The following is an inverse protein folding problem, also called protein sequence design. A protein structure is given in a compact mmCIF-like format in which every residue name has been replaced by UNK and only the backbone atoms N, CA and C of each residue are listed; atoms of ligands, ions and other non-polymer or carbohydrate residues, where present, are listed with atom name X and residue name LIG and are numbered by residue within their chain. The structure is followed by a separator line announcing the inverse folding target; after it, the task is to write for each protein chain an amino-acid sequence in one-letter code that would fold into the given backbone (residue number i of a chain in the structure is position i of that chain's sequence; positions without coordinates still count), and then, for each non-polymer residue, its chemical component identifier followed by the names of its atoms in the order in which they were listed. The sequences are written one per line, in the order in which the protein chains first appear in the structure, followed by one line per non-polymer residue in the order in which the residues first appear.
data_IF_713568863001
#
_entry.id   IF_713568863001
#
_cell.length_a   1.000
_cell.length_b   1.000
_cell.length_c   1.000
_cell.angle_alpha   90.00
_cell.angle_beta   90.00
_cell.angle_gamma   90.00
#
_symmetry.space_group_name_H-M   'P 1'
#
loop_
_entity.id
_entity.type
_entity.pdbx_description
1 polymer ?
#
# COMPACT_ATOMS: atom_id res chain seq x y z
N UNK A 1 57.35 -41.27 -33.97
CA UNK A 1 56.31 -40.68 -34.74
C UNK A 1 56.45 -39.85 -35.58
N UNK A 2 57.02 -38.73 -36.61
CA UNK A 2 56.70 -39.29 -38.20
C UNK A 2 55.69 -37.96 -38.38
N UNK A 3 55.97 -37.33 -39.48
CA UNK A 3 56.87 -36.79 -40.21
C UNK A 3 56.30 -34.92 -40.93
N UNK A 4 56.62 -34.15 -41.29
CA UNK A 4 56.46 -33.31 -42.55
C UNK A 4 55.45 -32.70 -42.55
N UNK A 5 55.36 -31.28 -43.26
CA UNK A 5 55.98 -30.61 -44.37
C UNK A 5 55.18 -29.28 -45.16
N UNK A 6 56.47 -28.34 -45.04
CA UNK A 6 56.23 -27.00 -46.08
C UNK A 6 54.81 -27.52 -47.34
N UNK A 7 54.20 -26.40 -47.58
CA UNK A 7 54.38 -25.73 -48.67
C UNK A 7 53.02 -24.68 -49.04
N UNK A 8 53.03 -23.29 -49.06
CA UNK A 8 52.33 -22.63 -49.99
C UNK A 8 50.86 -22.03 -50.06
N UNK A 9 50.88 -20.55 -50.08
CA UNK A 9 50.17 -19.35 -50.52
C UNK A 9 49.05 -19.90 -51.32
N UNK A 10 48.14 -18.84 -51.26
CA UNK A 10 47.53 -18.33 -52.80
C UNK A 10 46.79 -17.51 -52.12
N UNK A 11 46.64 -16.41 -52.48
CA UNK A 11 46.60 -14.57 -52.79
C UNK A 11 45.18 -14.88 -53.12
N UNK A 12 44.15 -13.89 -52.77
CA UNK A 12 42.74 -13.37 -53.15
C UNK A 12 42.09 -12.36 -52.08
N UNK A 13 42.43 -11.22 -51.98
CA UNK A 13 41.68 -10.17 -52.46
C UNK A 13 40.81 -9.52 -51.49
N UNK A 14 40.79 -8.67 -50.65
CA UNK A 14 40.01 -7.37 -50.43
C UNK A 14 38.93 -7.03 -50.23
N UNK A 15 38.50 -6.40 -49.15
CA UNK A 15 37.50 -5.52 -49.09
C UNK A 15 37.35 -5.02 -47.59
N UNK A 16 37.54 -4.38 -47.19
CA UNK A 16 36.87 -3.15 -46.41
C UNK A 16 35.45 -2.89 -46.43
N UNK A 17 34.89 -2.92 -46.09
CA UNK A 17 33.84 -1.66 -45.63
C UNK A 17 33.01 -2.02 -44.27
N UNK A 18 32.84 -0.54 -43.84
CA UNK A 18 32.15 -0.08 -42.67
C UNK A 18 30.96 -0.45 -42.82
N UNK A 19 30.37 -0.91 -41.39
CA UNK A 19 28.60 -1.05 -41.21
C UNK A 19 29.02 -1.08 -39.56
N UNK A 20 28.98 0.32 -39.06
CA UNK A 20 28.05 0.18 -37.71
C UNK A 20 27.28 -0.41 -36.93
N UNK A 21 27.69 -0.51 -35.84
CA UNK A 21 27.26 -1.32 -34.61
C UNK A 21 25.59 -0.82 -34.57
N UNK A 22 24.82 -1.32 -35.03
CA UNK A 22 23.32 -0.96 -35.14
C UNK A 22 22.74 -1.33 -33.48
N UNK A 23 22.60 -0.85 -32.25
CA UNK A 23 21.84 -1.17 -31.38
C UNK A 23 20.55 -1.26 -31.55
N UNK A 24 20.00 -2.36 -30.60
CA UNK A 24 19.04 -2.66 -31.65
C UNK A 24 17.47 -1.75 -30.68
N UNK A 25 16.66 -1.51 -31.06
CA UNK A 25 15.98 -0.42 -31.03
C UNK A 25 14.74 -0.46 -29.54
N UNK A 26 14.59 0.81 -28.86
CA UNK A 26 14.11 1.04 -28.05
C UNK A 26 12.54 0.77 -28.34
N UNK A 27 11.74 -0.25 -27.98
CA UNK A 27 10.39 -0.53 -28.34
C UNK A 27 9.64 0.73 -27.65
N UNK A 28 9.35 1.82 -28.52
CA UNK A 28 7.64 2.79 -27.74
C UNK A 28 7.11 2.25 -27.45
N UNK A 29 6.59 2.75 -27.02
CA UNK A 29 4.63 3.47 -26.64
C UNK A 29 3.81 2.59 -27.83
N UNK A 30 4.05 1.66 -27.74
CA UNK A 30 2.69 1.48 -27.87
C UNK A 30 1.20 1.61 -26.83
N UNK A 31 0.67 2.93 -27.80
CA UNK A 31 -1.05 3.71 -27.47
C UNK A 31 -1.93 2.34 -27.28
N UNK A 32 -1.81 1.79 -26.05
CA UNK A 32 -3.08 0.64 -25.97
C UNK A 32 -4.42 1.49 -26.08
N UNK A 33 -5.00 1.40 -26.89
CA UNK A 33 -6.34 1.69 -27.11
C UNK A 33 -7.20 0.50 -26.17
N UNK A 34 -7.83 0.80 -25.07
CA UNK A 34 -8.80 0.19 -24.42
C UNK A 34 -9.87 0.04 -25.05
N UNK A 35 -9.77 -1.23 -25.03
CA UNK A 35 -11.19 -2.04 -26.11
C UNK A 35 -11.73 -2.32 -23.96
N UNK A 36 -12.88 -1.69 -24.34
CA UNK A 36 -14.09 -2.20 -23.06
C UNK A 36 -14.24 -0.69 -21.92
N UNK A 37 -15.24 -0.52 -21.94
CA UNK A 37 -16.17 0.74 -21.22
C UNK A 37 -15.94 2.46 -21.71
N UNK A 38 -16.65 3.18 -21.84
CA UNK A 38 -16.47 4.47 -22.32
C UNK A 38 -16.38 5.32 -20.84
N UNK A 39 -15.40 6.09 -20.79
CA UNK A 39 -14.93 6.95 -19.81
C UNK A 39 -13.84 7.99 -20.04
N UNK A 40 -14.28 9.01 -19.18
CA UNK A 40 -13.39 10.40 -18.87
C UNK A 40 -11.84 10.10 -18.28
N UNK A 41 -11.10 9.92 -19.18
CA UNK A 41 -9.72 10.19 -18.17
C UNK A 41 -8.86 11.43 -17.60
N UNK A 42 -9.24 11.53 -16.37
CA UNK A 42 -8.44 12.53 -15.86
C UNK A 42 -7.18 12.39 -15.40
N UNK A 43 -6.29 13.55 -15.04
CA UNK A 43 -5.04 13.63 -15.18
C UNK A 43 -4.39 13.82 -13.80
N UNK A 44 -3.43 13.95 -13.35
CA UNK A 44 -2.86 14.30 -12.14
C UNK A 44 -1.72 13.71 -11.53
N UNK A 45 -0.83 14.26 -11.07
CA UNK A 45 0.64 13.86 -10.26
C UNK A 45 0.49 13.20 -9.00
N UNK A 46 -0.55 13.15 -8.14
CA UNK A 46 -0.57 12.54 -6.97
C UNK A 46 -0.75 10.95 -7.35
N UNK A 47 0.08 10.17 -6.26
CA UNK A 47 -0.13 8.81 -6.97
C UNK A 47 -1.44 8.31 -5.22
N UNK A 48 -2.26 7.46 -5.43
CA UNK A 48 -2.70 6.72 -5.50
C UNK A 48 -2.78 5.29 -4.86
N UNK A 49 -3.12 4.70 -4.26
CA UNK A 49 -2.26 3.05 -4.09
C UNK A 49 -3.80 2.68 -4.65
N UNK A 50 -3.42 1.44 -5.24
CA UNK A 50 -4.76 0.36 -5.12
C UNK A 50 -3.96 -0.91 -4.34
N UNK A 51 -5.11 -1.47 -3.17
CA UNK A 51 -4.83 -2.34 -2.74
C UNK A 51 -5.61 -3.71 -3.09
N UNK A 52 -5.37 -4.86 -2.14
CA UNK A 52 -6.09 -6.41 -2.39
C UNK A 52 -5.12 -7.06 -4.03
N UNK A 53 -4.59 -6.37 -4.79
CA UNK A 53 -3.96 -6.94 -5.89
C UNK A 53 -3.67 -8.16 -5.79
N UNK A 54 -3.00 -8.41 -4.71
CA UNK A 54 -2.78 -10.18 -4.26
C UNK A 54 -3.30 -10.70 -4.76
N UNK A 55 -4.71 -10.77 -4.59
CA UNK A 55 -6.11 -11.63 -5.23
C UNK A 55 -6.28 -11.38 -6.40
N UNK A 56 -5.68 -10.66 -7.20
CA UNK A 56 -6.24 -10.50 -8.67
C UNK A 56 -4.70 -10.19 -9.18
N UNK A 57 -4.01 -11.07 -9.05
CA UNK A 57 -2.35 -11.12 -9.80
C UNK A 57 -2.26 -12.14 -10.77
N UNK A 58 -3.24 -13.06 -11.08
CA UNK A 58 -3.60 -13.71 -12.81
C UNK A 58 -3.92 -12.57 -13.56
N UNK A 59 -5.00 -11.64 -13.34
CA UNK A 59 -5.30 -10.21 -14.12
C UNK A 59 -4.30 -9.59 -14.39
N UNK A 60 -3.64 -8.89 -13.31
CA UNK A 60 -2.45 -8.25 -13.82
C UNK A 60 -1.48 -8.97 -14.58
N UNK A 61 -1.14 -10.21 -14.41
CA UNK A 61 -0.26 -10.76 -15.15
C UNK A 61 -0.36 -10.51 -16.40
N UNK A 62 -1.41 -11.02 -17.08
CA UNK A 62 -2.79 -10.83 -18.26
C UNK A 62 -2.42 -9.91 -18.73
N UNK A 63 -3.19 -8.49 -18.13
CA UNK A 63 -2.79 -7.36 -18.74
C UNK A 63 -1.52 -6.74 -19.20
N UNK A 64 -0.39 -7.35 -18.71
CA UNK A 64 1.25 -7.00 -19.01
C UNK A 64 1.47 -7.89 -20.25
N UNK A 65 0.80 -8.72 -20.69
CA UNK A 65 0.75 -9.16 -21.86
C UNK A 65 1.69 -10.87 -21.52
N UNK A 66 1.15 -11.15 -20.33
CA UNK A 66 1.03 -12.89 -19.51
C UNK A 66 2.43 -12.99 -18.51
N UNK A 67 2.36 -13.98 -17.97
CA UNK A 67 3.11 -14.28 -16.83
C UNK A 67 5.25 -14.28 -17.71
N UNK A 68 5.53 -12.93 -16.54
CA UNK A 68 6.98 -13.41 -17.51
C UNK A 68 8.07 -12.94 -15.69
N UNK A 69 9.18 -13.46 -15.65
CA UNK A 69 9.92 -13.50 -15.01
C UNK A 69 10.78 -12.56 -14.91
N UNK A 70 10.48 -11.45 -16.11
CA UNK A 70 11.14 -10.01 -16.33
C UNK A 70 10.36 -9.00 -15.17
N UNK A 71 11.02 -7.58 -15.29
CA UNK A 71 10.09 -6.86 -14.11
C UNK A 71 9.89 -5.79 -15.24
N UNK A 72 8.51 -5.61 -14.72
CA UNK A 72 7.51 -5.04 -15.28
C UNK A 72 7.31 -3.30 -14.60
N UNK A 73 7.26 -2.67 -15.96
CA UNK A 73 6.78 -1.00 -15.44
C UNK A 73 6.12 -0.84 -16.76
N UNK A 74 4.64 -0.76 -16.41
CA UNK A 74 3.50 -0.68 -17.67
C UNK A 74 2.70 0.43 -17.63
N UNK A 75 2.55 1.62 -18.45
CA UNK A 75 1.48 2.56 -18.02
C UNK A 75 0.28 1.80 -18.40
N UNK A 76 -0.93 2.51 -17.68
CA UNK A 76 -2.50 2.04 -18.24
C UNK A 76 -3.18 2.88 -17.61
N UNK A 77 -4.42 2.86 -18.32
CA UNK A 77 -5.60 3.66 -17.86
C UNK A 77 -6.59 2.40 -17.16
N UNK A 78 -6.76 3.31 -15.94
CA UNK A 78 -7.43 2.30 -14.84
C UNK A 78 -9.51 2.83 -14.28
N UNK A 79 -10.06 2.45 -14.43
CA UNK A 79 -11.48 3.08 -14.36
C UNK A 79 -11.85 2.69 -12.68
N UNK A 80 -12.39 3.68 -12.30
CA UNK A 80 -13.03 3.48 -10.62
C UNK A 80 -14.23 3.19 -10.87
N UNK A 81 -14.95 2.16 -9.91
CA UNK A 81 -16.27 2.23 -10.06
C UNK A 81 -16.88 1.49 -8.64
N UNK A 82 -17.68 2.82 -8.13
CA UNK A 82 -18.25 3.06 -6.91
C UNK A 82 -19.15 1.55 -6.77
N UNK A 83 -19.00 0.71 -5.72
CA UNK A 83 -19.81 -0.25 -5.58
C UNK A 83 -20.78 -0.22 -4.35
N UNK A 84 -21.95 -0.31 -4.90
CA UNK A 84 -22.98 0.06 -3.74
C UNK A 84 -23.54 -1.28 -3.16
N UNK A 85 -23.41 -2.31 -3.21
CA UNK A 85 -23.54 -3.90 -2.94
C UNK A 85 -22.85 -4.48 -2.50
N UNK A 86 -21.12 -4.09 -1.80
CA UNK A 86 -19.85 -4.98 -1.82
C UNK A 86 -20.63 -5.24 -0.12
N UNK A 87 -20.24 -6.55 0.01
CA UNK A 87 -20.36 -7.07 1.31
C UNK A 87 -19.39 -7.01 2.08
N UNK A 88 -18.28 -5.84 2.05
CA UNK A 88 -17.25 -5.90 3.06
C UNK A 88 -17.21 -4.80 3.70
N UNK A 89 -17.05 -4.15 2.44
CA UNK A 89 -17.18 -2.29 2.17
C UNK A 89 -18.31 -1.68 1.65
N UNK A 90 -19.18 -0.67 2.42
CA UNK A 90 -20.18 0.27 1.83
C UNK A 90 -19.61 1.05 0.59
N UNK A 91 -19.00 1.55 1.02
CA UNK A 91 -17.79 2.73 0.22
C UNK A 91 -16.73 1.97 -0.94
N UNK A 92 -16.73 0.71 -0.95
CA UNK A 92 -15.79 0.37 -1.96
C UNK A 92 -15.41 0.57 -3.34
N UNK A 93 -14.16 1.05 -3.98
CA UNK A 93 -14.22 1.78 -4.89
C UNK A 93 -13.21 0.82 -5.65
N UNK A 94 -13.58 0.07 -6.84
CA UNK A 94 -12.91 -1.06 -7.16
C UNK A 94 -11.96 -0.34 -8.17
N UNK A 95 -10.62 -1.09 -8.61
CA UNK A 95 -10.27 -0.36 -9.79
C UNK A 95 -10.64 -1.10 -10.77
N UNK A 96 -10.45 -1.33 -12.33
CA UNK A 96 -10.39 -1.83 -13.30
C UNK A 96 -9.55 -1.53 -14.20
N UNK A 97 -8.83 -2.59 -14.71
CA UNK A 97 -7.85 -2.30 -16.59
C UNK A 97 -8.42 -3.05 -17.56
N UNK A 98 -8.40 -3.43 -18.36
CA UNK A 98 -9.48 -3.74 -19.61
C UNK A 98 -10.36 -3.87 -18.97
N UNK A 99 -11.18 -4.06 -18.63
CA UNK A 99 -12.67 -4.54 -18.10
C UNK A 99 -12.37 -5.72 -17.03
N UNK A 100 -11.16 -5.79 -16.14
CA UNK A 100 -10.83 -6.95 -15.40
C UNK A 100 -10.73 -6.16 -14.11
N UNK A 101 -10.78 -6.79 -13.10
CA UNK A 101 -10.79 -6.05 -11.56
C UNK A 101 -10.02 -6.31 -11.25
N UNK A 102 -8.26 -5.52 -11.10
CA UNK A 102 -7.11 -5.20 -10.59
C UNK A 102 -7.00 -5.21 -9.01
N UNK A 103 -7.85 -4.44 -8.56
CA UNK A 103 -7.90 -4.36 -6.73
C UNK A 103 -8.87 -3.07 -6.59
N UNK A 104 -8.68 -2.44 -5.37
CA UNK A 104 -9.79 -1.59 -4.78
C UNK A 104 -8.66 -0.47 -4.05
N UNK A 105 -9.20 0.61 -4.02
CA UNK A 105 -8.98 1.95 -3.27
C UNK A 105 -8.64 0.93 -1.95
N UNK A 106 -7.88 1.29 -1.02
CA UNK A 106 -8.13 1.79 0.54
C UNK A 106 -9.22 1.87 1.23
N UNK A 107 -9.62 1.69 2.43
CA UNK A 107 -10.83 1.58 2.67
C UNK A 107 -11.16 3.62 3.29
N UNK A 108 -9.95 3.84 3.47
CA UNK A 108 -10.15 5.23 4.10
C UNK A 108 -10.39 6.08 2.47
N UNK A 109 -9.19 5.90 1.27
CA UNK A 109 -9.28 6.71 0.19
C UNK A 109 -10.77 6.59 -0.45
N UNK A 110 -11.34 4.96 -0.12
CA UNK A 110 -12.83 4.93 -0.69
C UNK A 110 -14.03 5.97 -0.09
N UNK A 111 -13.53 6.01 0.91
CA UNK A 111 -14.63 6.79 2.00
C UNK A 111 -14.53 8.28 1.60
N UNK A 112 -13.19 8.64 1.44
CA UNK A 112 -12.94 10.61 1.10
C UNK A 112 -13.39 10.58 -0.86
N UNK A 113 -13.19 9.50 -1.50
CA UNK A 113 -13.18 9.61 -2.92
C UNK A 113 -14.56 9.29 -3.17
N UNK A 114 -15.01 8.40 -2.93
CA UNK A 114 -16.56 8.20 -3.14
C UNK A 114 -17.70 9.03 -3.93
N UNK A 115 -18.06 10.40 -2.36
CA UNK A 115 -18.86 11.37 -3.07
C UNK A 115 -17.95 11.88 -4.36
N UNK A 116 -17.07 12.10 -4.65
CA UNK A 116 -16.85 13.38 -5.61
C UNK A 116 -16.93 12.26 -6.96
N UNK A 117 -16.32 10.84 -7.07
CA UNK A 117 -16.48 9.95 -7.81
C UNK A 117 -17.78 9.76 -8.77
N UNK A 118 -18.77 9.83 -7.74
CA UNK A 118 -20.13 9.99 -8.35
C UNK A 118 -20.64 11.12 -8.63
N UNK A 119 -20.02 12.14 -7.98
CA UNK A 119 -21.07 13.62 -8.44
C UNK A 119 -20.06 13.76 -9.70
N UNK A 120 -18.84 13.27 -10.31
CA UNK A 120 -18.28 13.33 -11.36
C UNK A 120 -18.83 12.35 -12.38
N UNK A 121 -19.00 10.84 -11.82
CA UNK A 121 -19.96 10.20 -12.62
C UNK A 121 -20.75 10.52 -13.32
N UNK A 122 -21.78 11.18 -12.75
CA UNK A 122 -23.19 12.01 -13.21
C UNK A 122 -23.11 12.93 -13.93
N UNK A 123 -21.81 13.89 -13.75
CA UNK A 123 -21.79 15.38 -14.23
C UNK A 123 -21.37 14.81 -15.99
N UNK A 124 -20.30 13.72 -16.32
CA UNK A 124 -19.93 13.31 -17.38
C UNK A 124 -20.53 12.27 -18.32
N UNK A 125 -21.55 11.79 -17.37
CA UNK A 125 -22.16 10.57 -17.52
C UNK A 125 -21.56 9.54 -18.12
N UNK A 126 -20.84 9.28 -17.89
CA UNK A 126 -19.48 8.26 -18.49
C UNK A 126 -18.92 7.54 -17.10
N UNK A 127 -17.93 6.70 -17.32
CA UNK A 127 -17.38 6.41 -16.24
C UNK A 127 -16.28 7.49 -16.06
N UNK A 128 -15.53 7.11 -14.80
CA UNK A 128 -13.48 8.09 -14.78
C UNK A 128 -13.00 7.22 -14.82
N UNK A 129 -12.15 7.77 -15.34
CA UNK A 129 -10.51 6.71 -15.40
C UNK A 129 -9.62 7.48 -14.85
N UNK A 130 -8.31 7.15 -14.00
CA UNK A 130 -7.34 7.31 -14.19
C UNK A 130 -5.77 6.82 -15.03
N UNK A 131 -4.89 7.48 -15.23
CA UNK A 131 -3.45 7.06 -15.50
C UNK A 131 -2.91 6.62 -14.30
N UNK A 132 -2.24 5.71 -15.03
CA UNK A 132 -1.52 4.50 -13.28
C UNK A 132 -0.47 3.45 -13.81
N UNK A 133 0.56 3.18 -12.68
CA UNK A 133 1.43 2.52 -13.38
C UNK A 133 1.44 0.81 -13.02
N UNK A 134 1.59 -0.08 -14.09
CA UNK A 134 1.58 -1.71 -12.78
C UNK A 134 2.63 -1.89 -13.07
N UNK A 135 3.30 -2.07 -11.91
CA UNK A 135 5.14 -1.93 -11.13
C UNK A 135 5.26 -3.39 -10.53
N UNK A 136 6.43 -4.05 -11.04
CA UNK A 136 6.92 -5.34 -9.95
C UNK A 136 7.46 -6.75 -10.62
N UNK A 137 6.72 -7.70 -10.82
CA UNK A 137 7.46 -8.66 -11.56
C UNK A 137 9.02 -9.13 -11.11
N UNK A 138 9.58 -9.27 -11.81
CA UNK A 138 10.95 -10.15 -11.48
C UNK A 138 11.10 -11.26 -11.55
N UNK A 139 12.31 -12.11 -11.44
CA UNK A 139 12.51 -13.25 -11.12
C UNK A 139 12.84 -13.69 -9.69
N UNK A 140 12.10 -14.60 -8.96
CA UNK A 140 12.03 -15.50 -7.71
C UNK A 140 12.13 -16.74 -7.77
N UNK A 141 12.30 -16.97 -7.03
CA UNK A 141 12.49 -18.90 -6.40
C UNK A 141 11.24 -19.56 -7.17
N UNK A 142 9.66 -18.77 -6.62
CA UNK A 142 8.68 -19.65 -6.35
C UNK A 142 8.18 -18.83 -7.37
N UNK A 143 8.40 -18.22 -8.84
CA UNK A 143 7.63 -17.95 -10.03
C UNK A 143 8.33 -16.42 -9.66
N UNK A 144 7.36 -15.39 -11.09
CA UNK A 144 7.33 -13.81 -11.13
C UNK A 144 7.01 -13.51 -9.83
N UNK A 145 7.78 -12.46 -9.78
CA UNK A 145 7.19 -11.56 -8.07
C UNK A 145 5.92 -10.66 -8.94
N UNK A 146 5.92 -10.51 -7.54
CA UNK A 146 3.95 -9.60 -7.19
C UNK A 146 3.99 -8.38 -8.09
N UNK A 147 2.88 -8.40 -8.94
CA UNK A 147 2.81 -6.94 -9.69
C UNK A 147 2.22 -5.97 -8.05
N UNK A 148 1.83 -4.80 -8.64
CA UNK A 148 1.12 -3.43 -7.72
C UNK A 148 0.59 -2.61 -8.54
N UNK A 149 -0.33 -1.86 -8.29
CA UNK A 149 -0.69 -0.59 -8.97
C UNK A 149 -1.22 0.70 -8.76
N UNK A 150 -0.85 1.76 -8.69
CA UNK A 150 -0.88 2.80 -8.47
C UNK A 150 -1.07 3.70 -9.40
N UNK A 151 -2.07 4.80 -8.93
CA UNK A 151 -3.01 5.85 -9.84
C UNK A 151 -2.43 6.96 -9.61
N UNK A 152 -2.62 7.76 -10.57
CA UNK A 152 -1.95 9.25 -11.02
C UNK A 152 -2.91 9.66 -11.01
N UNK A 153 -3.86 11.10 -10.27
CA UNK A 153 -4.64 11.56 -9.99
C UNK A 153 -4.27 13.45 -9.25
N UNK A 154 -5.55 13.80 -9.38
CA UNK A 154 -5.78 15.14 -8.83
C UNK A 154 -6.76 15.49 -7.77
N UNK A 155 -6.64 15.40 -6.76
CA UNK A 155 -7.68 15.41 -5.18
C UNK A 155 -8.71 16.52 -5.31
N UNK A 156 -8.65 17.26 -6.55
CA UNK A 156 -9.50 18.42 -6.36
C UNK A 156 -10.52 17.80 -7.76
N UNK A 157 -10.11 17.32 -8.42
CA UNK A 157 -11.32 16.35 -9.12
C UNK A 157 -12.39 16.11 -8.13
N UNK A 158 -12.18 15.24 -7.21
CA UNK A 158 -13.41 14.59 -6.43
C UNK A 158 -13.87 15.25 -5.46
N UNK A 159 -13.73 16.83 -5.73
CA UNK A 159 -14.06 18.02 -4.61
C UNK A 159 -13.37 17.57 -3.05
N UNK A 160 -12.15 17.26 -3.47
CA UNK A 160 -10.97 16.77 -1.84
C UNK A 160 -10.54 18.22 -2.31
N UNK A 161 -10.07 19.02 -1.13
CA UNK A 161 -9.15 19.94 -1.30
C UNK A 161 -8.24 19.50 -2.11
N UNK A 162 -7.49 20.48 -3.13
CA UNK A 162 -6.49 19.98 -3.27
C UNK A 162 -5.78 20.91 -2.73
N UNK A 163 -4.94 19.82 -1.67
CA UNK A 163 -3.66 20.42 -1.27
C UNK A 163 -2.88 21.17 -1.88
N UNK A 164 -2.64 22.62 -1.67
CA UNK A 164 -1.53 23.50 -2.53
C UNK A 164 -0.79 22.34 -3.25
N UNK A 165 -0.29 22.73 -4.69
CA UNK A 165 0.72 21.80 -5.08
C UNK A 165 1.92 22.04 -3.88
N UNK A 166 2.65 21.19 -3.29
CA UNK A 166 3.36 21.59 -2.52
C UNK A 166 4.72 21.90 -2.70
N UNK A 167 5.24 23.35 -2.09
CA UNK A 167 6.36 23.89 -2.61
C UNK A 167 7.63 22.22 -2.71
N UNK A 168 8.52 22.65 -3.00
CA UNK A 168 9.42 21.08 -3.02
C UNK A 168 10.03 21.15 -1.61
N UNK A 169 9.32 20.04 -0.61
CA UNK A 169 10.16 20.16 0.41
C UNK A 169 8.96 18.98 1.16
N UNK A 170 10.46 17.61 1.02
CA UNK A 170 9.85 16.86 1.77
C UNK A 170 9.20 16.30 3.18
N UNK A 171 8.64 17.19 3.22
CA UNK A 171 7.28 16.62 4.73
C UNK A 171 6.23 16.35 4.16
N UNK A 172 5.95 16.38 3.67
CA UNK A 172 3.95 16.07 3.23
C UNK A 172 4.34 14.98 3.05
N UNK A 173 4.68 14.24 2.40
CA UNK A 173 4.70 12.63 1.52
C UNK A 173 5.28 11.87 2.50
N UNK A 174 6.63 12.64 3.59
CA UNK A 174 7.39 11.30 4.28
C UNK A 174 6.37 10.38 4.90
N UNK A 175 6.13 9.06 4.33
CA UNK A 175 5.56 8.11 4.96
C UNK A 175 6.40 7.52 6.06
N UNK A 176 7.21 6.31 5.18
CA UNK A 176 8.33 5.71 5.65
C UNK A 176 9.69 6.38 5.99
N UNK A 177 9.95 7.36 4.66
CA UNK A 177 11.06 8.06 4.41
C UNK A 177 11.83 7.21 3.50
N UNK A 178 11.33 6.35 3.06
CA UNK A 178 12.21 5.10 2.24
C UNK A 178 12.53 5.16 0.74
N UNK A 179 10.99 5.99 0.21
CA UNK A 179 10.72 6.24 -0.84
C UNK A 179 11.40 7.54 -1.01
N UNK A 180 11.44 8.64 -0.57
CA UNK A 180 12.04 9.40 -0.55
C UNK A 180 13.83 9.60 -0.11
N UNK A 181 14.21 8.65 0.64
CA UNK A 181 15.73 7.87 0.94
C UNK A 181 16.17 7.59 -1.00
N UNK A 182 15.08 6.59 -1.45
CA UNK A 182 15.66 6.24 -2.78
C UNK A 182 15.74 7.37 -3.92
N UNK A 183 14.93 7.68 -3.67
CA UNK A 183 14.82 9.44 -4.86
C UNK A 183 15.66 10.25 -4.55
N UNK A 184 16.45 10.53 -3.44
CA UNK A 184 17.49 11.34 -2.81
C UNK A 184 19.00 10.90 -2.98
N UNK A 185 18.69 9.82 -2.77
CA UNK A 185 20.19 8.73 -2.90
C UNK A 185 20.91 8.65 -4.39
N UNK A 186 20.00 8.86 -5.78
CA UNK A 186 20.42 8.93 -7.03
C UNK A 186 20.48 10.54 -7.29
N UNK A 187 20.40 11.33 -5.99
CA UNK A 187 21.18 12.93 -6.53
C UNK A 187 21.66 13.17 -5.61
N UNK A 188 22.16 12.30 -4.30
CA UNK A 188 22.91 13.13 -3.66
C UNK A 188 23.94 12.17 -2.94
N UNK A 189 23.79 10.92 -3.47
CA UNK A 189 24.59 9.59 -2.60
C UNK A 189 24.99 9.74 -0.86
N UNK A 190 23.85 10.15 -0.92
CA UNK A 190 23.79 9.98 0.94
C UNK A 190 23.56 8.96 1.66
N UNK A 191 23.24 7.61 1.18
CA UNK A 191 23.32 6.77 1.91
C UNK A 191 23.53 5.17 0.73
N UNK A 192 23.94 4.27 1.76
CA UNK A 192 23.93 3.13 0.63
C UNK A 192 22.98 2.24 0.19
N UNK A 193 21.74 2.78 0.03
CA UNK A 193 20.72 1.84 -0.09
C UNK A 193 21.05 0.43 -1.34
N UNK A 194 22.29 0.40 -1.72
CA UNK A 194 22.49 -1.06 -2.48
C UNK A 194 21.94 -2.30 -1.90
N UNK A 195 22.49 -2.02 -0.43
CA UNK A 195 21.66 -3.94 0.37
C UNK A 195 20.32 -4.45 -0.29
N UNK A 196 19.63 -3.11 -0.33
CA UNK A 196 17.81 -3.59 -0.27
C UNK A 196 17.86 -4.37 -2.16
N UNK A 197 18.73 -3.47 -2.72
CA UNK A 197 19.11 -4.31 -4.00
C UNK A 197 19.64 -6.09 -4.26
N UNK A 198 20.29 -5.56 -3.09
CA UNK A 198 21.41 -7.52 -2.85
C UNK A 198 20.66 -8.45 -1.86
N UNK A 199 19.94 -7.99 -1.32
CA UNK A 199 18.91 -8.80 -0.47
C UNK A 199 18.32 -10.15 -1.15
N UNK A 200 18.89 -11.21 -0.77
CA UNK A 200 18.13 -12.38 -1.67
C UNK A 200 16.80 -12.66 -1.22
N UNK A 201 15.82 -12.96 -2.18
CA UNK A 201 14.67 -13.01 -2.61
C UNK A 201 14.01 -14.48 -1.57
N UNK A 202 14.62 -15.40 -1.28
CA UNK A 202 14.39 -15.93 0.34
C UNK A 202 14.10 -15.35 1.05
N UNK A 203 13.46 -15.10 1.98
CA UNK A 203 12.87 -14.76 3.78
C UNK A 203 13.92 -15.19 4.15
N UNK A 204 14.18 -16.68 4.56
CA UNK A 204 15.60 -16.86 5.59
C UNK A 204 16.64 -16.01 5.15
N UNK A 205 16.79 -16.77 4.26
CA UNK A 205 18.45 -15.76 3.41
C UNK A 205 19.09 -14.57 3.70
N UNK A 206 17.38 -13.76 3.42
CA UNK A 206 17.26 -12.25 3.74
C UNK A 206 17.67 -11.57 5.09
N UNK A 207 16.64 -12.20 5.84
CA UNK A 207 16.94 -12.52 7.48
C UNK A 207 18.05 -12.33 7.66
N UNK A 208 19.04 -13.63 7.51
CA UNK A 208 20.44 -13.75 7.58
C UNK A 208 20.90 -12.78 7.21
N UNK A 209 20.72 -12.32 6.03
CA UNK A 209 21.56 -11.20 5.48
C UNK A 209 21.25 -9.92 6.56
N UNK A 210 20.31 -9.51 6.54
CA UNK A 210 19.77 -8.28 7.32
C UNK A 210 20.63 -7.92 8.59
N UNK A 211 20.83 -9.30 9.67
CA UNK A 211 21.34 -9.59 10.76
C UNK A 211 22.89 -9.25 10.16
N UNK A 212 23.47 -9.91 9.56
CA UNK A 212 24.93 -9.34 9.16
C UNK A 212 25.32 -8.28 8.77
N UNK A 213 24.24 -7.65 7.96
CA UNK A 213 24.98 -6.31 7.28
C UNK A 213 24.41 -4.63 9.17
N UNK A 214 23.22 -5.37 9.63
CA UNK A 214 23.24 -4.22 10.88
C UNK A 214 24.31 -4.65 12.07
N UNK A 215 25.11 -5.71 11.84
CA UNK A 215 26.00 -5.61 12.82
C UNK A 215 27.52 -4.68 12.19
N UNK A 216 27.66 -4.03 11.33
CA UNK A 216 28.57 -3.50 10.71
C UNK A 216 28.26 -2.27 10.40
N UNK A 217 27.11 -2.14 10.08
CA UNK A 217 26.26 -1.03 8.94
C UNK A 217 26.63 0.31 9.86
N UNK A 218 27.43 1.42 9.91
CA UNK A 218 27.32 2.47 10.68
C UNK A 218 26.55 3.49 10.40
N UNK A 219 25.89 3.37 9.66
CA UNK A 219 24.75 4.65 8.93
C UNK A 219 23.56 4.66 9.66
N UNK A 220 22.91 5.72 10.72
CA UNK A 220 22.12 5.59 10.89
C UNK A 220 20.23 5.29 10.61
N UNK A 221 20.29 6.20 9.35
CA UNK A 221 19.33 6.04 8.34
C UNK A 221 19.13 4.43 7.61
N UNK A 222 20.42 4.08 7.11
CA UNK A 222 20.86 3.02 6.23
C UNK A 222 19.97 1.64 7.12
N UNK A 223 20.66 1.85 8.61
CA UNK A 223 20.14 0.55 9.57
C UNK A 223 18.46 0.75 10.08
N UNK A 224 18.44 1.97 10.30
CA UNK A 224 16.47 2.03 10.21
C UNK A 224 15.89 1.20 9.09
N UNK A 225 16.42 1.86 7.57
CA UNK A 225 15.58 0.85 7.01
C UNK A 225 15.59 -1.10 6.67
N UNK A 226 16.85 -0.77 7.37
CA UNK A 226 17.41 -2.42 7.30
C UNK A 226 16.29 -2.90 8.50
N UNK A 227 16.19 -2.40 9.65
CA UNK A 227 15.44 -2.69 10.61
C UNK A 227 13.87 -3.22 10.20
N UNK A 228 13.62 -1.95 9.91
CA UNK A 228 12.16 -2.10 9.01
C UNK A 228 12.06 -2.97 8.11
N UNK A 229 12.68 -3.31 7.46
CA UNK A 229 12.79 -4.56 6.84
C UNK A 229 13.03 -6.36 7.17
N UNK A 230 14.02 -6.14 8.68
CA UNK A 230 13.98 -7.30 8.86
C UNK A 230 12.65 -7.90 9.57
N UNK A 231 12.41 -6.68 10.42
CA UNK A 231 10.95 -6.85 10.99
C UNK A 231 9.79 -7.34 10.08
N UNK A 232 9.50 -6.54 9.13
CA UNK A 232 8.80 -7.00 8.21
C UNK A 232 8.95 -8.06 7.96
N UNK A 233 10.04 -9.05 7.01
CA UNK A 233 10.10 -10.44 6.86
C UNK A 233 10.09 -11.32 8.38
N UNK A 234 10.45 -11.00 9.56
CA UNK A 234 10.33 -11.77 10.60
C UNK A 234 8.76 -12.02 10.82
N UNK A 235 7.67 -10.90 10.76
CA UNK A 235 6.28 -10.81 11.14
C UNK A 235 5.78 -11.50 10.21
N UNK A 236 6.27 -11.52 8.83
CA UNK A 236 5.36 -11.93 7.12
C UNK A 236 5.66 -13.72 7.69
N UNK A 237 7.23 -13.82 8.00
CA UNK A 237 7.52 -15.30 8.80
C UNK A 237 6.80 -16.13 9.68
N UNK A 238 5.96 -15.08 10.62
CA UNK A 238 5.33 -15.45 11.94
C UNK A 238 5.20 -16.95 12.38
N UNK A 239 4.17 -17.38 10.74
CA UNK A 239 3.88 -18.68 10.81
C UNK A 239 4.53 -20.38 10.34
N UNK A 240 5.74 -19.31 9.91
CA UNK A 240 6.98 -20.36 9.07
C UNK A 240 7.80 -20.71 10.35
N UNK A 241 8.08 -20.39 11.27
CA UNK A 241 9.11 -20.88 12.40
C UNK A 241 8.47 -20.71 13.30
N UNK A 242 8.90 -21.21 14.69
CA UNK A 242 8.79 -21.13 16.05
C UNK A 242 9.23 -19.75 16.78
N UNK A 243 10.29 -19.52 16.52
CA UNK A 243 10.78 -18.46 16.86
C UNK A 243 10.29 -17.47 16.22
N UNK A 244 10.15 -17.08 15.14
CA UNK A 244 10.05 -15.79 14.24
C UNK A 244 9.05 -15.18 14.61
N UNK A 245 8.40 -14.74 15.28
CA UNK A 245 8.09 -13.98 16.56
C UNK A 245 8.67 -13.61 17.91
N UNK A 246 9.06 -14.65 18.21
CA UNK A 246 10.51 -14.03 19.05
C UNK A 246 11.74 -13.11 18.54
N UNK A 247 12.01 -13.38 17.51
CA UNK A 247 13.11 -13.18 16.59
C UNK A 247 12.28 -11.13 16.08
N UNK A 248 11.12 -11.28 15.95
CA UNK A 248 10.95 -10.07 15.55
C UNK A 248 11.03 -9.19 16.45
N UNK A 249 10.38 -9.96 17.79
CA UNK A 249 10.00 -8.41 19.03
C UNK A 249 11.38 -8.55 19.31
N UNK A 250 12.59 -9.40 19.67
CA UNK A 250 14.24 -8.80 19.15
C UNK A 250 14.49 -8.02 18.69
N UNK A 251 14.31 -7.85 17.45
CA UNK A 251 14.38 -6.69 16.24
C UNK A 251 14.12 -5.60 16.48
N UNK A 252 12.82 -5.88 16.85
CA UNK A 252 11.91 -4.44 17.34
C UNK A 252 12.77 -3.58 18.23
N UNK A 253 13.34 -4.51 19.60
CA UNK A 253 13.97 -4.28 20.68
C UNK A 253 15.45 -3.68 20.44
N UNK A 254 16.02 -4.05 19.44
CA UNK A 254 17.35 -3.36 18.76
C UNK A 254 17.40 -2.57 18.06
N UNK A 255 15.97 -2.16 17.09
CA UNK A 255 15.76 -1.02 16.65
C UNK A 255 15.74 0.16 17.59
N UNK A 256 14.66 0.38 18.41
CA UNK A 256 14.29 1.10 19.63
C UNK A 256 15.42 1.29 20.23
N UNK A 257 16.43 0.46 20.54
CA UNK A 257 17.19 0.68 21.28
C UNK A 257 18.64 1.91 20.32
N UNK A 258 18.43 2.06 19.24
CA UNK A 258 18.81 2.43 18.07
C UNK A 258 18.13 3.88 17.97
N UNK A 259 17.06 4.14 18.13
CA UNK A 259 16.15 5.13 17.59
C UNK A 259 16.45 6.85 17.98
N UNK A 260 17.31 7.11 19.26
CA UNK A 260 17.67 8.04 19.63
C UNK A 260 18.28 8.59 18.77
N UNK A 261 19.34 8.46 18.16
CA UNK A 261 20.53 8.64 17.11
C UNK A 261 19.97 8.49 15.38
N UNK A 262 19.00 7.33 15.62
CA UNK A 262 18.27 7.29 14.42
C UNK A 262 17.45 8.29 13.87
N UNK A 263 16.64 9.06 14.78
CA UNK A 263 16.11 9.86 15.20
C UNK A 263 16.78 11.38 14.89
N UNK A 264 17.22 11.59 15.31
CA UNK A 264 18.17 12.59 14.74
C UNK A 264 18.77 13.15 13.76
N UNK A 265 19.48 11.70 12.97
CA UNK A 265 19.69 11.38 11.38
C UNK A 265 18.38 12.02 10.46
N UNK A 266 17.06 11.15 11.04
CA UNK A 266 16.00 11.62 10.10
C UNK A 266 15.95 13.11 10.03
N UNK A 267 15.51 13.42 11.27
CA UNK A 267 15.37 14.75 11.08
C UNK A 267 16.35 16.13 10.69
N UNK A 268 17.79 15.33 10.74
CA UNK A 268 18.34 16.01 9.70
C UNK A 268 18.57 15.69 8.33
N UNK A 269 17.97 14.42 7.60
CA UNK A 269 17.24 14.41 6.85
C UNK A 269 16.66 15.44 5.93
N UNK A 270 15.34 14.39 6.53
CA UNK A 270 14.22 14.57 6.05
C UNK A 270 13.20 16.26 6.47
N UNK A 271 14.33 16.74 7.91
CA UNK A 271 13.42 17.85 8.75
C UNK A 271 12.24 17.05 9.39
N UNK A 272 11.72 16.26 9.32
CA UNK A 272 10.62 15.69 10.29
C UNK A 272 10.69 14.13 10.25
N UNK A 273 10.29 13.53 11.56
CA UNK A 273 10.19 12.20 12.04
C UNK A 273 9.39 11.62 10.73
N UNK A 274 9.79 10.81 9.70
CA UNK A 274 8.83 9.55 9.14
C UNK A 274 7.62 8.48 9.98
N UNK A 275 6.78 8.10 9.45
CA UNK A 275 5.82 7.30 10.32
C UNK A 275 6.99 5.63 10.78
N UNK A 276 7.21 5.40 12.05
CA UNK A 276 7.85 4.84 12.24
C UNK A 276 7.08 3.50 12.28
N UNK A 277 6.65 2.29 12.04
CA UNK A 277 6.03 1.35 11.78
C UNK A 277 6.42 0.66 12.87
N UNK A 278 7.52 0.55 13.23
CA UNK A 278 8.08 -0.81 14.46
C UNK A 278 7.47 -0.13 15.56
N UNK A 279 6.73 1.08 16.13
CA UNK A 279 6.02 1.43 16.87
C UNK A 279 4.81 1.11 16.77
N UNK A 280 4.01 1.55 15.84
CA UNK A 280 2.33 0.89 15.64
C UNK A 280 2.24 -0.58 15.41
N UNK A 281 3.60 -1.68 15.50
CA UNK A 281 3.33 -2.57 14.83
C UNK A 281 3.54 -3.34 16.34
N UNK A 282 4.26 -3.19 17.13
CA UNK A 282 4.45 -3.11 18.66
C UNK A 282 3.47 -2.74 19.46
N UNK A 283 2.62 -1.66 19.30
CA UNK A 283 1.30 -1.05 19.75
C UNK A 283 0.49 -2.02 19.54
N UNK A 284 0.15 -2.76 18.25
CA UNK A 284 -1.38 -3.29 18.23
C UNK A 284 -1.18 -5.08 18.86
N UNK A 285 0.50 -5.31 18.38
CA UNK A 285 0.66 -6.29 18.75
C UNK A 285 0.47 -6.99 20.56
N UNK A 286 1.31 -6.19 21.08
CA UNK A 286 0.65 -6.10 22.46
C UNK A 286 -0.57 -5.95 22.93
N UNK A 287 -1.26 -4.93 22.23
CA UNK A 287 -2.82 -4.96 22.60
C UNK A 287 -3.52 -6.42 22.30
N UNK A 288 -3.32 -6.59 21.17
CA UNK A 288 -3.74 -8.30 21.23
C UNK A 288 -3.17 -9.18 21.82
N UNK A 289 -2.07 -8.96 22.34
CA UNK A 289 -1.99 -10.48 23.83
C UNK A 289 -2.39 -9.74 25.16
N UNK A 290 -3.29 -8.78 25.28
CA UNK A 290 -3.59 -7.96 26.24
C UNK A 290 -2.52 -7.58 27.03
N UNK A 291 -1.12 -7.38 26.97
CA UNK A 291 -0.21 -6.65 27.81
C UNK A 291 0.02 -5.04 27.67
N UNK A 292 -1.17 -4.61 28.33
CA UNK A 292 -1.60 -3.72 28.46
C UNK A 292 -0.11 -2.75 28.87
N UNK A 293 0.76 -3.01 30.09
CA UNK A 293 1.93 -2.25 29.90
C UNK A 293 2.81 -2.42 29.65
N UNK A 294 2.93 -3.17 28.44
CA UNK A 294 4.43 -3.11 26.91
C UNK A 294 3.44 -2.34 26.40
N UNK A 295 2.27 -2.06 25.99
CA UNK A 295 1.55 -1.25 24.94
C UNK A 295 1.90 0.11 25.15
N UNK A 296 1.29 0.08 26.55
CA UNK A 296 1.95 1.76 26.58
C UNK A 296 3.14 1.90 26.79
N UNK A 297 3.95 1.39 26.99
CA UNK A 297 5.35 1.31 27.27
C UNK A 297 5.90 1.70 25.74
N UNK A 298 5.39 1.03 24.27
CA UNK A 298 5.72 0.86 22.93
C UNK A 298 5.00 2.27 22.55
N UNK A 299 3.89 2.66 23.41
CA UNK A 299 3.16 3.98 22.61
C UNK A 299 3.83 5.01 23.57
N UNK A 300 4.38 5.34 24.30
CA UNK A 300 4.81 6.57 25.30
C UNK A 300 6.43 6.54 24.40
N UNK A 301 7.23 5.34 23.67
CA UNK A 301 8.15 5.52 23.27
C UNK A 301 7.76 6.39 22.18
N UNK A 302 6.90 5.76 21.30
CA UNK A 302 6.50 6.48 20.34
C UNK A 302 6.33 7.70 19.70
N UNK A 303 5.67 8.35 21.06
CA UNK A 303 5.09 9.42 21.25
C UNK A 303 6.21 10.64 21.66
N UNK A 304 7.27 9.96 22.28
CA UNK A 304 8.78 10.67 22.75
C UNK A 304 9.55 11.32 21.44
N UNK A 305 9.73 9.73 20.54
CA UNK A 305 10.10 10.02 19.45
C UNK A 305 9.13 10.87 18.49
N UNK A 306 8.74 11.00 17.95
CA UNK A 306 7.76 11.66 17.48
C UNK A 306 7.82 13.34 18.06
N UNK A 307 7.29 13.89 18.77
CA UNK A 307 7.50 15.25 19.65
C UNK A 307 6.71 15.77 18.65
N UNK A 308 6.94 17.19 18.59
CA UNK A 308 6.05 18.30 17.73
C UNK A 308 6.54 18.34 16.23
N UNK A 309 7.16 16.87 15.57
CA UNK A 309 8.50 16.94 14.56
C UNK A 309 7.68 15.70 13.79
N UNK A 310 6.56 14.86 14.01
CA UNK A 310 6.33 13.80 13.46
C UNK A 310 5.66 14.63 11.74
N UNK A 311 6.53 13.33 10.79
CA UNK A 311 5.60 14.36 9.31
C UNK A 311 4.05 13.64 9.10
N UNK A 312 3.69 13.46 10.02
CA UNK A 312 2.07 12.44 10.16
C UNK A 312 1.82 12.64 11.79
N UNK A 313 1.23 13.99 11.36
CA UNK A 313 0.41 14.37 13.36
C UNK A 313 -0.42 13.22 13.36
N UNK A 314 -1.53 13.29 12.24
CA UNK A 314 -2.46 12.11 13.04
C UNK A 314 -1.91 10.45 12.76
N UNK A 315 -0.91 10.43 12.74
CA UNK A 315 0.10 9.06 13.56
C UNK A 315 -0.07 9.09 15.31
N UNK A 316 0.16 9.90 15.58
CA UNK A 316 1.06 10.92 16.92
C UNK A 316 -0.70 10.72 17.70
N UNK A 317 -1.68 11.57 17.28
CA UNK A 317 -3.08 11.28 17.67
C UNK A 317 -3.67 9.79 17.53
N UNK A 318 -3.79 9.21 16.92
CA UNK A 318 -3.97 7.61 17.10
C UNK A 318 -3.23 7.21 18.13
N UNK A 319 -1.49 7.22 18.07
CA UNK A 319 -1.36 6.83 19.31
C UNK A 319 -1.52 7.25 20.75
N UNK A 320 -2.43 8.77 20.75
CA UNK A 320 -2.03 9.40 21.94
C UNK A 320 -3.59 8.74 22.50
N UNK A 321 -4.34 8.68 21.23
CA UNK A 321 -6.33 8.08 21.98
C UNK A 321 -5.89 6.07 22.15
N UNK A 322 -5.25 5.89 21.88
CA UNK A 322 -4.60 4.48 22.31
C UNK A 322 -3.84 4.49 23.66
N UNK A 323 -3.11 5.40 23.98
CA UNK A 323 -2.24 5.59 25.58
C UNK A 323 -3.53 5.82 26.16
N UNK A 324 -4.33 6.90 26.05
CA UNK A 324 -5.76 6.91 26.84
C UNK A 324 -6.28 5.48 27.16
N UNK A 325 -6.39 4.98 25.96
CA UNK A 325 -7.20 3.59 26.38
C UNK A 325 -6.67 2.54 26.64
N UNK A 326 -5.51 2.52 26.84
CA UNK A 326 -4.82 1.39 27.61
C UNK A 326 -4.57 1.74 28.98
N UNK A 327 -4.27 3.29 29.21
CA UNK A 327 -4.40 3.33 30.81
C UNK A 327 -6.15 3.25 31.56
N UNK A 328 -7.10 3.41 30.76
CA UNK A 328 -7.77 3.45 31.37
C UNK A 328 -7.90 1.76 31.63
N UNK A 329 -7.92 1.04 30.59
CA UNK A 329 -7.91 -0.85 30.79
C UNK A 329 -6.73 -1.10 31.55
N UNK A 330 -5.91 -0.64 32.35
CA UNK A 330 -4.65 -0.74 33.03
C UNK A 330 -5.29 -0.87 34.86
N UNK A 331 -6.15 0.71 34.65
CA UNK A 331 -6.42 0.73 36.07
C UNK A 331 -7.81 0.50 36.00
N UNK A 332 -8.11 -0.62 35.54
CA UNK A 332 -9.05 -1.37 35.83
C UNK A 332 -10.71 -0.26 35.50
N UNK A 333 -10.61 1.12 35.18
CA UNK A 333 -11.51 1.99 34.38
C UNK A 333 -11.84 1.53 33.30
N UNK A 334 -13.17 1.50 33.41
CA UNK A 334 -13.62 1.19 31.80
C UNK A 334 -13.94 2.58 31.23
N UNK A 335 -13.21 2.31 30.06
CA UNK A 335 -12.93 3.83 29.45
C UNK A 335 -14.56 4.09 28.58
N UNK A 336 -15.09 5.27 29.55
CA UNK A 336 -16.19 5.96 29.09
C UNK A 336 -16.16 5.87 27.22
N UNK A 337 -16.99 5.17 26.41
CA UNK A 337 -16.95 5.42 25.27
C UNK A 337 -17.22 6.83 25.12
N UNK A 338 -16.35 7.28 24.15
CA UNK A 338 -16.70 8.35 23.24
C UNK A 338 -18.62 8.01 23.61
N UNK A 339 -19.55 9.23 24.54
CA UNK A 339 -20.86 8.65 24.09
C UNK A 339 -21.38 9.55 22.71
N UNK A 340 -21.10 8.62 21.14
CA UNK A 340 -22.37 9.22 20.39
C UNK A 340 -23.31 9.21 20.91
N UNK A 341 -24.00 10.49 21.19
CA UNK A 341 -25.40 10.82 22.11
C UNK A 341 -25.61 9.89 20.79
N UNK A 342 -26.32 8.81 20.95
CA UNK A 342 -27.60 7.94 20.45
C UNK A 342 -28.64 8.62 20.58
N UNK A 343 -28.98 9.92 19.64
CA UNK A 343 -30.09 10.46 19.34
C UNK A 343 -31.20 9.30 19.95
N UNK A 344 -32.08 9.68 20.75
CA UNK A 344 -32.81 9.18 21.36
C UNK A 344 -33.57 8.03 20.79
N UNK A 345 -34.10 6.91 20.47
CA UNK A 345 -34.43 6.17 19.85
C UNK A 345 -35.46 6.84 19.60
N UNK A 346 -36.17 7.49 18.47
CA UNK A 346 -37.32 7.62 17.84
C UNK A 346 -38.72 6.87 18.20
N UNK A 347 -39.17 6.61 19.28
CA UNK A 347 -39.98 5.58 20.03
C UNK A 347 -41.71 6.08 18.62
N UNK A 348 -41.35 5.80 17.33
CA UNK A 348 -42.55 6.08 16.10
C UNK A 348 -42.51 4.32 15.36
N UNK A 349 -43.96 4.27 15.68
CA UNK A 349 -43.96 3.21 14.19
C UNK A 349 -44.12 4.09 13.01
N UNK A 350 -43.46 3.13 12.12
CA UNK A 350 -43.09 3.99 10.30
C UNK A 350 -44.36 2.44 9.89
N UNK A 351 -45.35 2.98 8.77
CA UNK A 351 -45.75 2.39 8.02
C UNK A 351 -45.22 1.60 6.80
N UNK A 352 -44.88 0.64 5.87
CA UNK A 352 -43.96 0.13 5.12
C UNK A 352 -45.06 -0.30 4.15
N UNK A 353 -45.01 -0.01 2.81
CA UNK A 353 -45.94 -0.99 1.92
C UNK A 353 -44.72 -1.73 1.06
N UNK A 354 -45.49 -2.83 0.94
CA UNK A 354 -45.03 -4.22 0.21
C UNK A 354 -44.80 -3.82 -1.18
N UNK A 355 -43.62 -3.51 -1.85
CA UNK A 355 -43.78 -3.67 -3.30
C UNK A 355 -44.37 -4.74 -4.16
N UNK A 356 -44.21 -6.08 -3.50
CA UNK A 356 -44.77 -7.26 -4.11
C UNK A 356 -46.07 -7.62 -4.46
N UNK A 357 -46.38 -6.94 -3.36
CA UNK A 357 -47.94 -7.40 -2.71
C UNK A 357 -49.14 -6.06 -2.63
N UNK A 358 -48.44 -4.97 -2.51
CA UNK A 358 -49.31 -3.77 -2.26
C UNK A 358 -49.50 -3.36 -0.60
N UNK A 359 -49.27 -4.51 -0.23
CA UNK A 359 -49.97 -4.56 1.16
C UNK A 359 -49.25 -3.38 2.43
N UNK A 360 -50.07 -3.03 2.94
CA UNK A 360 -49.15 -1.62 4.45
C UNK A 360 -48.96 -2.10 5.55
N UNK A 361 -47.96 -2.53 5.97
CA UNK A 361 -47.76 -3.27 7.36
C UNK A 361 -46.55 -2.03 8.46
N UNK A 362 -47.02 -1.68 9.72
CA UNK A 362 -46.36 -0.87 10.38
C UNK A 362 -45.72 -1.87 11.15
N UNK A 363 -43.88 -1.27 11.21
CA UNK A 363 -43.27 -1.36 12.51
C UNK A 363 -42.61 -0.05 13.75
N UNK A 364 -42.03 -0.57 14.67
CA UNK A 364 -41.89 -0.56 15.48
C UNK A 364 -39.64 0.61 14.57
N UNK A 365 -39.96 1.57 14.81
CA UNK A 365 -38.63 2.67 14.32
C UNK A 365 -37.43 1.96 15.02
N UNK A 366 -36.61 1.23 14.51
CA UNK A 366 -35.48 0.58 14.96
C UNK A 366 -34.20 1.24 14.21
N UNK A 367 -32.82 1.75 14.34
CA UNK A 367 -32.07 1.87 13.63
C UNK A 367 -31.41 0.72 13.04
N UNK A 368 -32.19 0.38 11.73
CA UNK A 368 -31.05 -0.82 10.74
C UNK A 368 -31.94 -1.02 9.61
N UNK A 369 -31.83 -2.12 8.79
CA UNK A 369 -32.41 -2.30 7.93
C UNK A 369 -34.09 -2.23 7.71
N UNK A 370 -34.43 -1.96 6.66
CA UNK A 370 -35.69 -2.22 6.29
C UNK A 370 -36.03 -3.68 6.20
N UNK A 371 -36.94 -4.09 6.32
CA UNK A 371 -37.36 -5.53 6.62
C UNK A 371 -37.37 -5.82 5.69
N UNK A 372 -36.48 -7.48 5.00
CA UNK A 372 -36.40 -7.69 3.89
C UNK A 372 -37.82 -8.76 3.40
N UNK A 373 -38.74 -9.05 4.01
CA UNK A 373 -40.09 -9.78 3.92
C UNK A 373 -41.06 -8.80 4.46
N UNK A 374 -42.00 -8.91 3.62
CA UNK A 374 -43.61 -8.71 3.90
C UNK A 374 -43.89 -10.24 5.33
N UNK A 375 -44.77 -9.19 6.33
CA UNK A 375 -45.75 -10.48 6.61
C UNK A 375 -46.10 -11.41 5.78
N UNK A 376 -47.33 -10.35 5.01
CA UNK A 376 -48.26 -11.23 4.55
C UNK A 376 -47.82 -11.94 3.09
N UNK A 377 -46.76 -11.70 2.51
CA UNK A 377 -45.51 -12.64 1.55
C UNK A 377 -45.46 -14.13 2.04
N UNK A 378 -44.92 -13.85 3.77
CA UNK A 378 -44.08 -14.55 4.36
C UNK A 378 -45.18 -16.08 4.70
N UNK A 379 -46.30 -15.53 4.64
CA UNK A 379 -47.49 -16.13 5.21
C UNK A 379 -48.11 -17.38 4.39
N UNK A 380 -47.37 -16.89 2.98
CA UNK A 380 -48.36 -17.35 1.62
C UNK A 380 -47.13 -18.93 1.22
N UNK A 381 -46.49 -19.32 1.59
CA UNK A 381 -45.28 -20.15 1.36
C UNK A 381 -45.64 -21.14 2.61
N UNK A 382 -46.16 -21.86 2.95
CA UNK A 382 -47.16 -22.60 3.62
C UNK A 382 -47.42 -23.74 2.82
#
# INVERSE_FOLDING_TARGET
MVRMGLFQRLRGREQRDDRSDARPPAKGEAQQRSSGADFVLLAGSHDLEVVGESHYQDQLWRVVGGRSTERVRMQVHCVMIAETDNPYDVNAIRVMINGATVGYLCREDAVEYRAGLLARQAREGRLIGLSGVIVGGGRRADGPGLLGVWLSHDPSDFGLAAGEPPPPAVQAQLRTGLSEALVTDEADDSYDLSWLVQLPADHLAAIKRLRQLLKHDPDPIDRHFMFCELERRLYRSRDAFASALNDYDEACRQHDAEMDVIRESLLAKFGAVPLLETYTQMVIRQQKAKDWVAAIHWTERALALYGDQAARPEAVKDLTDRLAGYRAKLDGVRPSKPSITKASSATGTETLTCQKCGQQFERQVAPGRKPKFCPSCRGAAA
#
